data_IF_020851068158
#
_entry.id   IF_020851068158
#
_cell.length_a   1.000
_cell.length_b   1.000
_cell.length_c   1.000
_cell.angle_alpha   90.00
_cell.angle_beta   90.00
_cell.angle_gamma   90.00
#
_symmetry.space_group_name_H-M   'P 1'
#
loop_
_entity.id
_entity.type
_entity.pdbx_description
1 polymer ?
#
# COMPACT_ATOMS: atom_id res chain seq x y z
N UNK A 1 -7.21 -4.28 2.48
CA UNK A 1 -7.15 -5.28 1.60
C UNK A 1 -7.98 -5.96 1.02
N UNK A 2 -9.03 -5.84 2.42
CA UNK A 2 -10.41 -6.66 2.03
C UNK A 2 -11.80 -5.92 1.27
N UNK A 3 -11.43 -4.44 0.86
CA UNK A 3 -12.28 -3.79 0.27
C UNK A 3 -11.49 -2.24 -0.34
N UNK A 4 -11.01 -2.34 -1.51
CA UNK A 4 -9.86 -1.56 -1.80
C UNK A 4 -10.96 -0.53 -2.83
N UNK A 5 -12.14 -0.30 -3.02
CA UNK A 5 -13.24 0.93 -3.28
C UNK A 5 -12.84 1.61 -2.60
N UNK A 6 -13.39 1.31 -0.91
CA UNK A 6 -13.66 1.78 0.22
C UNK A 6 -12.03 2.54 0.78
N UNK A 7 -10.91 1.56 0.16
CA UNK A 7 -9.84 2.25 0.71
C UNK A 7 -9.58 3.60 -0.59
N UNK A 8 -9.87 3.33 -1.76
CA UNK A 8 -9.80 4.54 -2.81
C UNK A 8 -10.53 5.55 -2.15
N UNK A 9 -11.84 5.77 -1.43
CA UNK A 9 -12.79 6.72 -1.02
C UNK A 9 -12.29 7.19 0.34
N UNK A 10 -11.58 6.58 1.24
CA UNK A 10 -11.02 6.52 2.29
C UNK A 10 -9.75 8.12 2.22
N UNK A 11 -9.26 7.22 0.77
CA UNK A 11 -7.68 8.17 0.86
C UNK A 11 -7.97 9.50 0.28
N UNK A 12 -8.83 8.84 -0.49
CA UNK A 12 -9.43 10.51 -1.98
C UNK A 12 -9.93 11.55 -0.48
N UNK A 13 -10.94 11.35 0.14
CA UNK A 13 -11.58 11.99 1.08
C UNK A 13 -10.90 12.70 2.06
N UNK A 14 -9.86 11.92 2.80
CA UNK A 14 -8.73 12.34 4.03
C UNK A 14 -7.98 13.58 3.20
N UNK A 15 -7.12 13.46 1.67
CA UNK A 15 -6.51 13.89 1.00
C UNK A 15 -6.91 15.23 0.44
N UNK A 16 -8.19 15.28 0.71
CA UNK A 16 -8.99 16.26 0.04
C UNK A 16 -9.14 17.38 0.84
N UNK A 17 -9.74 16.98 1.97
CA UNK A 17 -9.92 17.53 3.52
C UNK A 17 -8.70 17.94 4.03
N UNK A 18 -7.39 17.62 3.94
CA UNK A 18 -6.49 17.54 4.98
C UNK A 18 -5.66 18.54 4.61
N UNK A 19 -5.17 19.15 5.30
CA UNK A 19 -4.55 20.33 5.11
C UNK A 19 -2.87 19.92 5.48
N UNK A 20 -2.55 19.11 5.65
CA UNK A 20 -1.41 18.43 5.71
C UNK A 20 -1.10 16.90 5.22
N UNK A 21 -0.31 17.08 4.49
CA UNK A 21 0.07 15.68 3.64
C UNK A 21 -0.36 14.18 4.50
N UNK A 22 -1.27 13.75 3.48
CA UNK A 22 -1.55 12.17 4.08
C UNK A 22 -0.94 11.08 3.69
N UNK A 23 -0.20 10.77 4.62
CA UNK A 23 0.39 9.11 4.44
C UNK A 23 -0.12 8.07 4.43
N UNK A 24 -0.40 6.72 3.83
CA UNK A 24 -0.67 5.38 3.88
C UNK A 24 0.62 4.02 3.84
N UNK A 25 0.29 3.62 4.61
CA UNK A 25 0.74 1.99 5.05
C UNK A 25 0.01 0.60 4.30
N UNK A 26 1.00 -0.22 3.68
CA UNK A 26 0.16 -0.68 2.78
C UNK A 26 1.20 -2.31 3.45
N UNK A 27 0.67 -3.29 3.00
CA UNK A 27 1.05 -4.76 3.08
C UNK A 27 1.26 -5.04 1.40
N UNK A 28 1.97 -6.27 1.02
CA UNK A 28 2.40 -6.32 -0.40
C UNK A 28 1.21 -7.71 -0.55
N UNK A 29 0.40 -8.07 -1.75
CA UNK A 29 -0.34 -9.64 -2.13
C UNK A 29 0.68 -10.30 -3.10
N UNK A 30 0.50 -11.67 -2.54
CA UNK A 30 1.06 -12.85 -3.42
C UNK A 30 1.02 -12.32 -4.32
N UNK A 31 0.53 -11.96 -5.61
CA UNK A 31 0.73 -11.34 -6.87
C UNK A 31 1.38 -10.22 -7.18
N UNK A 32 2.58 -9.54 -7.62
CA UNK A 32 3.01 -8.27 -7.69
C UNK A 32 2.32 -7.42 -8.70
N UNK A 33 1.51 -7.86 -9.51
CA UNK A 33 0.57 -7.10 -10.31
C UNK A 33 -0.21 -6.68 -9.24
N UNK A 34 -1.07 -7.37 -8.41
CA UNK A 34 -1.81 -7.05 -6.88
C UNK A 34 -1.27 -5.71 -6.54
N UNK A 35 -0.17 -5.89 -6.30
CA UNK A 35 0.85 -4.50 -5.29
C UNK A 35 0.34 -3.73 -5.73
N UNK A 36 1.27 -3.72 -7.01
CA UNK A 36 1.65 -2.42 -7.74
C UNK A 36 0.25 -1.83 -8.21
N UNK A 37 -0.97 -2.83 -8.64
CA UNK A 37 -2.22 -1.67 -8.83
C UNK A 37 -2.94 -1.11 -7.42
N UNK A 38 -2.60 -1.64 -6.36
CA UNK A 38 -3.10 -1.29 -5.62
C UNK A 38 -2.12 -0.18 -4.69
N UNK A 39 -0.76 0.34 -4.89
CA UNK A 39 0.25 0.76 -4.79
C UNK A 39 0.07 2.21 -5.43
N UNK A 40 -0.33 1.92 -7.26
CA UNK A 40 -0.84 3.35 -7.80
C UNK A 40 -2.35 3.51 -7.41
N UNK A 41 -2.94 2.43 -6.81
CA UNK A 41 -4.31 3.64 -6.88
C UNK A 41 -4.21 4.15 -5.17
N UNK A 42 -3.06 3.62 -4.45
CA UNK A 42 -3.17 4.62 -3.51
C UNK A 42 -2.68 6.17 -3.78
N UNK A 43 -1.74 5.86 -4.48
CA UNK A 43 -1.11 6.97 -4.91
C UNK A 43 -2.10 7.86 -5.05
N UNK A 44 -2.40 7.35 -6.68
CA UNK A 44 -3.90 8.81 -7.43
C UNK A 44 -4.36 9.36 -6.24
N UNK A 45 -5.38 8.58 -4.89
CA UNK A 45 -6.11 9.21 -4.24
C UNK A 45 -5.30 10.03 -3.42
N UNK A 46 -4.13 10.48 -3.79
CA UNK A 46 -3.51 11.93 -3.43
C UNK A 46 -2.79 11.24 -1.73
N UNK A 47 -2.35 9.94 -1.74
CA UNK A 47 -1.02 9.65 -0.65
C UNK A 47 0.09 10.34 -0.86
N UNK A 48 0.26 10.78 -0.06
CA UNK A 48 1.87 11.49 -0.18
C UNK A 48 2.90 10.77 -0.35
N UNK A 49 3.09 9.94 0.68
CA UNK A 49 4.19 8.94 1.02
C UNK A 49 3.74 7.74 1.64
N UNK A 50 3.91 6.53 0.94
CA UNK A 50 3.62 5.63 1.05
C UNK A 50 4.36 4.40 1.66
N UNK A 51 4.13 4.03 2.97
CA UNK A 51 5.21 2.74 3.37
C UNK A 51 4.92 1.27 2.73
N UNK A 52 5.52 0.75 2.34
CA UNK A 52 5.43 -0.38 2.04
C UNK A 52 6.07 -1.82 2.80
N UNK A 53 5.32 -2.67 3.53
CA UNK A 53 5.50 -3.79 4.47
C UNK A 53 5.53 -4.87 3.10
N UNK A 54 6.67 -5.67 3.22
CA UNK A 54 6.96 -6.30 2.11
C UNK A 54 6.30 -7.48 2.81
N UNK A 55 5.67 -7.81 3.38
CA UNK A 55 4.95 -9.52 3.90
C UNK A 55 3.35 -9.41 3.81
N UNK A 56 3.02 -10.19 3.28
CA UNK A 56 1.42 -10.51 3.00
C UNK A 56 0.94 -10.32 4.61
N UNK A 57 -0.07 -9.71 4.82
CA UNK A 57 -1.31 -10.08 5.80
C UNK A 57 -1.19 -11.13 6.36
N UNK A 58 -1.66 -12.55 5.65
CA UNK A 58 -1.09 -13.55 6.36
C UNK A 58 0.31 -14.23 7.16
N UNK A 59 1.08 -13.28 6.93
CA UNK A 59 2.33 -13.14 7.09
C UNK A 59 2.48 -12.23 8.23
N UNK A 60 1.87 -12.01 8.74
CA UNK A 60 1.63 -11.07 10.09
C UNK A 60 2.67 -11.39 11.34
N UNK A 61 1.91 -12.45 12.20
CA UNK A 61 2.63 -13.47 12.87
C UNK A 61 3.73 -14.47 12.41
N UNK A 62 4.17 -14.64 11.23
CA UNK A 62 5.34 -15.31 10.87
C UNK A 62 6.80 -14.73 11.16
N UNK A 63 7.32 -14.51 12.03
CA UNK A 63 8.53 -14.02 12.17
C UNK A 63 9.50 -14.50 11.72
N UNK A 64 9.47 -15.78 11.17
CA UNK A 64 10.49 -16.62 9.85
C UNK A 64 10.51 -16.04 8.78
N UNK A 65 9.06 -15.13 8.38
CA UNK A 65 8.94 -14.66 7.30
C UNK A 65 9.94 -13.40 6.64
N UNK A 66 10.81 -13.48 6.09
CA UNK A 66 11.68 -11.96 5.87
C UNK A 66 10.46 -10.96 4.78
N UNK A 67 11.17 -10.09 5.53
CA UNK A 67 10.05 -9.02 3.93
C UNK A 67 11.14 -9.11 2.40
N UNK A 68 9.74 -9.39 1.70
CA UNK A 68 9.83 -9.41 0.17
C UNK A 68 10.91 -8.17 -0.40
N UNK A 69 12.00 -7.87 -0.35
CA UNK A 69 12.62 -6.54 -1.02
C UNK A 69 12.56 -6.21 -2.40
N UNK A 70 12.26 -7.41 -2.93
CA UNK A 70 11.98 -7.35 -4.67
C UNK A 70 10.43 -6.71 -4.58
N UNK A 71 9.33 -6.98 -4.00
CA UNK A 71 8.18 -6.13 -4.28
C UNK A 71 8.61 -5.01 -3.84
N UNK A 72 8.94 -4.28 -2.77
CA UNK A 72 9.46 -2.98 -2.58
C UNK A 72 9.92 -2.28 -3.61
N UNK A 73 11.18 -2.89 -3.90
CA UNK A 73 11.71 -2.41 -5.00
C UNK A 73 10.88 -1.57 -5.98
N UNK A 74 9.95 -3.42 -6.64
CA UNK A 74 9.23 -2.92 -7.76
C UNK A 74 8.10 -1.68 -7.65
N UNK A 75 7.50 -1.73 -5.97
CA UNK A 75 6.37 -0.79 -5.95
C UNK A 75 7.30 0.75 -6.30
N UNK A 76 8.69 0.92 -5.64
CA UNK A 76 9.13 2.74 -5.78
C UNK A 76 9.72 2.62 -7.22
N UNK A 77 9.84 1.54 -8.08
CA UNK A 77 10.26 2.35 -9.60
C UNK A 77 9.34 2.41 -10.54
N UNK A 78 7.73 1.53 -9.84
CA UNK A 78 6.29 1.33 -10.99
C UNK A 78 6.04 3.15 -10.82
#
# INVERSE_FOLDING_TARGET
MDDLPLVEKLVTRLAQASKVPVSCKIRVFPKLEDTLAYARMVERSGCYLLAVHGRTREQKDNSRTRADWDQIRAVKQG
#
